data_IF_811925337919
#
_entry.id   IF_811925337919
#
_cell.length_a   1.000
_cell.length_b   1.000
_cell.length_c   1.000
_cell.angle_alpha   90.00
_cell.angle_beta   90.00
_cell.angle_gamma   90.00
#
_symmetry.space_group_name_H-M   'P 1'
#
loop_
_entity.id
_entity.type
_entity.pdbx_description
1 polymer ?
#
# COMPACT_ATOMS: atom_id res chain seq x y z
N UNK A 1 -14.52 -8.10 -16.02
CA UNK A 1 -13.01 -8.17 -16.39
C UNK A 1 -12.24 -8.32 -15.10
N UNK A 2 -11.95 -9.73 -14.87
CA UNK A 2 -11.25 -10.00 -14.08
C UNK A 2 -9.72 -9.72 -14.11
N UNK A 3 -8.71 -8.93 -13.41
CA UNK A 3 -7.59 -8.77 -14.19
C UNK A 3 -6.92 -9.89 -13.36
N UNK A 4 -5.80 -10.75 -14.28
CA UNK A 4 -5.08 -11.51 -13.77
C UNK A 4 -3.88 -10.86 -12.88
N UNK A 5 -3.70 -11.13 -11.78
CA UNK A 5 -2.57 -11.15 -10.55
C UNK A 5 -1.38 -11.71 -11.52
N UNK A 6 -0.56 -10.22 -12.24
CA UNK A 6 1.17 -11.33 -12.69
C UNK A 6 1.45 -10.75 -11.93
N UNK A 7 1.94 -11.80 -11.04
CA UNK A 7 3.49 -11.86 -10.06
C UNK A 7 4.30 -11.49 -11.21
N UNK A 8 4.63 -12.21 -11.83
CA UNK A 8 5.81 -11.91 -12.99
C UNK A 8 6.55 -10.55 -12.92
N UNK A 9 5.62 -9.40 -13.01
CA UNK A 9 6.56 -8.05 -13.36
C UNK A 9 6.45 -7.64 -11.62
N UNK A 10 5.89 -8.15 -10.76
CA UNK A 10 5.60 -7.21 -9.48
C UNK A 10 7.14 -7.44 -8.82
N UNK A 11 7.75 -5.98 -8.22
CA UNK A 11 8.65 -5.94 -7.39
C UNK A 11 8.48 -5.41 -6.33
N UNK A 12 8.97 -5.86 -5.45
CA UNK A 12 8.49 -5.30 -3.48
C UNK A 12 10.05 -4.89 -2.89
N UNK A 13 9.71 -3.54 -3.01
CA UNK A 13 10.82 -2.65 -2.38
C UNK A 13 11.07 -2.18 -0.92
N UNK A 14 11.44 -3.30 0.07
CA UNK A 14 11.73 -2.80 1.06
C UNK A 14 12.80 -1.50 1.66
N UNK A 15 12.33 -0.77 2.24
CA UNK A 15 13.06 0.44 2.94
C UNK A 15 13.62 0.22 4.14
N UNK A 16 12.90 -0.85 4.87
CA UNK A 16 13.78 -1.46 6.19
C UNK A 16 14.85 -2.23 5.86
N UNK A 17 16.16 -1.37 7.40
CA UNK A 17 17.05 -2.37 7.04
C UNK A 17 17.02 -3.72 7.34
N UNK A 18 18.17 -4.68 6.97
CA UNK A 18 18.04 -6.03 7.17
C UNK A 18 19.47 -6.38 8.43
N UNK A 19 19.78 -7.39 9.15
CA UNK A 19 20.69 -7.74 9.22
C UNK A 19 21.77 -9.17 8.34
N UNK A 20 22.82 -9.51 8.67
CA UNK A 20 23.37 -10.56 8.10
C UNK A 20 22.54 -11.96 8.32
N UNK A 21 21.49 -12.31 9.09
CA UNK A 21 20.95 -13.55 9.33
C UNK A 21 19.26 -12.88 8.16
N UNK A 22 18.86 -11.63 7.45
CA UNK A 22 18.27 -11.12 6.61
C UNK A 22 17.05 -11.00 7.78
N UNK A 23 17.01 -10.70 9.01
CA UNK A 23 16.18 -10.03 9.87
C UNK A 23 16.20 -8.77 10.13
N UNK A 24 14.59 -8.27 9.57
CA UNK A 24 14.84 -6.93 10.02
C UNK A 24 15.29 -5.63 11.06
N UNK A 25 16.02 -5.15 11.24
CA UNK A 25 16.37 -4.39 11.90
C UNK A 25 16.02 -3.40 12.46
N UNK A 26 15.68 -2.43 11.23
CA UNK A 26 15.25 -0.87 11.72
C UNK A 26 14.02 -0.47 10.45
N UNK A 27 13.14 0.45 11.13
CA UNK A 27 12.68 1.16 9.82
C UNK A 27 12.84 1.53 9.12
N UNK A 28 11.91 1.93 8.24
CA UNK A 28 12.44 3.15 6.80
C UNK A 28 13.58 4.23 7.57
N UNK A 29 14.34 4.54 6.84
CA UNK A 29 14.87 5.87 7.62
C UNK A 29 13.47 6.86 7.27
N UNK A 30 13.85 8.21 7.87
CA UNK A 30 12.64 9.22 8.07
C UNK A 30 12.75 9.77 6.27
N UNK A 31 11.10 10.11 5.94
CA UNK A 31 11.35 10.50 4.73
C UNK A 31 11.35 9.61 3.56
N UNK A 32 11.52 8.22 3.91
CA UNK A 32 10.94 7.20 3.06
C UNK A 32 9.88 6.44 3.16
N UNK A 33 9.67 5.88 2.49
CA UNK A 33 8.10 5.15 2.24
C UNK A 33 8.28 3.94 3.28
N UNK A 34 7.92 3.11 3.96
CA UNK A 34 8.10 1.76 4.56
C UNK A 34 8.38 0.46 2.94
N UNK A 35 7.36 0.20 2.31
CA UNK A 35 7.49 -0.51 1.20
C UNK A 35 6.78 0.02 -0.04
N UNK A 36 7.85 -0.31 -1.17
CA UNK A 36 7.30 0.53 -2.14
C UNK A 36 7.00 -0.83 -3.36
N UNK A 37 5.54 -1.17 -3.82
CA UNK A 37 5.46 -2.45 -5.01
C UNK A 37 4.74 -1.94 -6.16
N UNK A 38 5.86 -2.17 -7.40
CA UNK A 38 5.54 -1.59 -8.88
C UNK A 38 5.25 -2.80 -9.46
N UNK A 39 4.53 -3.15 -10.79
CA UNK A 39 4.27 -3.77 -11.40
C UNK A 39 3.84 -3.42 -12.59
N UNK A 40 3.35 -4.20 -13.84
CA UNK A 40 2.96 -3.32 -15.28
C UNK A 40 1.90 -2.42 -15.47
N UNK A 41 1.10 -2.67 -14.07
CA UNK A 41 -0.17 -1.90 -14.25
C UNK A 41 -0.26 -0.54 -13.08
N UNK A 42 0.67 -0.98 -11.66
CA UNK A 42 0.69 0.05 -10.86
C UNK A 42 2.27 -0.02 -10.11
N UNK A 43 1.98 1.30 -9.42
CA UNK A 43 2.83 1.64 -8.23
C UNK A 43 2.25 2.20 -7.08
N UNK A 44 2.68 1.33 -6.40
CA UNK A 44 2.03 1.56 -4.57
C UNK A 44 2.93 1.87 -3.88
N UNK A 45 3.01 2.42 -2.46
CA UNK A 45 3.34 2.44 -0.98
C UNK A 45 2.75 1.72 -0.42
N UNK A 46 3.27 0.94 -0.07
CA UNK A 46 2.53 0.24 1.80
C UNK A 46 3.10 0.53 2.65
N UNK A 47 2.50 1.71 3.96
CA UNK A 47 3.05 2.17 4.90
C UNK A 47 2.31 1.32 5.96
N UNK A 48 3.23 1.44 6.99
CA UNK A 48 2.44 0.88 8.26
C UNK A 48 3.01 1.30 9.57
N UNK A 49 2.11 1.34 10.91
CA UNK A 49 2.22 1.61 12.09
C UNK A 49 1.61 0.99 13.14
N UNK A 50 2.60 1.00 14.09
CA UNK A 50 2.04 0.74 15.52
C UNK A 50 0.86 1.86 16.13
N UNK A 51 1.31 3.56 15.76
CA UNK A 51 0.36 3.91 16.40
C UNK A 51 -1.01 4.38 16.19
N UNK A 52 -1.88 3.80 17.23
CA UNK A 52 -3.28 4.24 17.50
C UNK A 52 -3.82 5.26 17.78
N UNK A 53 -4.63 5.90 17.53
CA UNK A 53 -5.47 6.99 17.81
C UNK A 53 -5.07 8.74 17.05
N UNK A 54 -5.16 9.18 17.91
CA UNK A 54 -4.93 11.12 16.90
C UNK A 54 -3.89 10.74 16.40
N UNK A 55 -2.64 10.17 16.77
CA UNK A 55 -1.45 10.75 16.10
C UNK A 55 -1.39 10.20 14.76
N UNK A 56 -2.31 9.15 14.00
CA UNK A 56 -1.98 8.81 12.72
C UNK A 56 -2.67 10.27 11.84
N UNK A 57 -3.31 11.02 12.24
CA UNK A 57 -3.34 12.12 10.86
C UNK A 57 -2.04 12.83 11.03
N UNK A 58 -1.31 13.45 11.83
CA UNK A 58 -0.45 14.36 11.66
C UNK A 58 0.94 12.93 11.53
N UNK A 59 1.20 12.29 12.10
CA UNK A 59 2.71 11.82 11.84
C UNK A 59 2.49 10.19 11.02
N UNK A 60 1.35 10.08 10.28
CA UNK A 60 1.69 8.92 9.21
C UNK A 60 0.48 9.32 8.15
N UNK A 61 -0.37 9.95 8.25
CA UNK A 61 -1.11 10.45 6.68
C UNK A 61 -0.88 11.66 6.09
N UNK A 62 -0.37 12.93 6.80
CA UNK A 62 0.44 13.97 6.11
C UNK A 62 1.57 13.42 5.63
N UNK A 63 2.31 12.57 6.12
CA UNK A 63 3.36 11.84 5.29
C UNK A 63 3.38 11.19 4.10
N UNK A 64 1.97 9.86 4.23
CA UNK A 64 2.16 9.09 3.14
C UNK A 64 1.81 10.14 2.05
N UNK A 65 0.64 11.18 2.39
CA UNK A 65 0.11 11.73 1.43
C UNK A 65 0.80 12.42 1.01
N UNK A 66 2.00 13.01 0.82
CA UNK A 66 3.45 13.65 0.39
C UNK A 66 4.25 12.54 -0.27
N UNK A 67 4.51 11.08 0.55
CA UNK A 67 5.18 10.58 -0.14
C UNK A 67 4.25 9.98 -1.17
N UNK A 68 2.52 9.92 -1.22
CA UNK A 68 2.07 9.51 -2.66
C UNK A 68 2.38 10.86 -3.87
N UNK A 69 2.24 11.76 -3.47
CA UNK A 69 2.11 13.07 -4.25
C UNK A 69 3.83 12.98 -5.31
N UNK A 70 5.01 12.74 -4.29
CA UNK A 70 6.16 12.62 -4.69
C UNK A 70 6.26 11.44 -5.69
N UNK A 71 6.24 10.39 -5.61
CA UNK A 71 5.72 9.39 -6.65
C UNK A 71 5.04 9.80 -7.64
N UNK A 72 4.06 10.11 -7.75
CA UNK A 72 3.27 10.66 -8.91
C UNK A 72 4.11 11.25 -9.70
N UNK A 73 4.45 12.09 -9.27
CA UNK A 73 5.22 13.74 -9.75
C UNK A 73 6.34 13.21 -10.40
N UNK A 74 7.37 12.50 -9.72
CA UNK A 74 8.37 11.36 -10.12
C UNK A 74 8.33 11.01 -11.46
N UNK A 75 6.90 10.43 -11.59
CA UNK A 75 7.09 9.16 -12.65
C UNK A 75 6.08 10.18 -13.96
N UNK A 76 5.27 11.28 -13.57
CA UNK A 76 4.67 12.11 -14.61
C UNK A 76 5.03 11.55 -16.55
N UNK A 77 6.50 11.77 -16.16
CA UNK A 77 7.35 11.91 -17.79
C UNK A 77 6.86 9.85 -18.07
N UNK A 78 6.89 9.26 -17.15
CA UNK A 78 6.65 7.81 -18.12
C UNK A 78 5.67 7.86 -19.05
N UNK A 79 5.76 7.09 -20.26
CA UNK A 79 4.38 7.04 -21.08
C UNK A 79 2.85 6.05 -20.11
N UNK A 80 3.70 4.95 -19.41
CA UNK A 80 2.65 4.30 -18.86
C UNK A 80 1.91 4.98 -17.57
N UNK A 81 0.60 4.54 -18.57
CA UNK A 81 -0.72 4.92 -17.33
C UNK A 81 -0.57 3.50 -16.24
N UNK A 82 0.17 4.23 -15.26
CA UNK A 82 0.44 3.16 -14.31
C UNK A 82 -0.74 3.87 -13.04
N UNK A 83 -1.52 2.72 -12.29
CA UNK A 83 -2.19 3.33 -11.09
C UNK A 83 -1.40 3.41 -9.64
N UNK A 84 -1.87 4.43 -9.33
CA UNK A 84 -1.18 4.80 -8.38
C UNK A 84 -1.75 5.16 -6.94
N UNK A 85 -1.55 4.35 -6.00
CA UNK A 85 -2.32 4.77 -4.29
C UNK A 85 -0.99 4.20 -3.51
N UNK A 86 -1.96 4.13 -2.01
CA UNK A 86 -1.10 4.06 -0.82
C UNK A 86 -1.96 2.88 -0.50
N UNK A 87 -1.48 2.15 0.92
CA UNK A 87 -2.24 1.32 1.87
C UNK A 87 -1.46 1.70 3.04
N UNK A 88 -2.36 2.05 3.64
CA UNK A 88 -1.52 2.72 5.15
C UNK A 88 -2.10 1.33 6.18
N UNK A 89 -1.80 0.59 7.07
CA UNK A 89 -2.13 -0.62 7.97
C UNK A 89 -1.65 -0.10 8.81
N UNK A 90 -2.90 -0.10 10.27
CA UNK A 90 -2.32 -0.73 11.46
C UNK A 90 -2.97 -1.55 12.34
N UNK A 91 -2.78 -1.65 13.69
CA UNK A 91 -3.20 -2.23 14.55
C UNK A 91 -5.24 -1.78 14.57
N UNK A 92 -4.75 -0.50 14.53
CA UNK A 92 -6.27 -0.05 14.29
C UNK A 92 -6.24 1.62 14.00
N UNK A 93 -7.34 1.60 12.61
CA UNK A 93 -7.33 3.12 12.09
C UNK A 93 -8.44 3.79 13.08
N UNK A 94 -7.92 4.96 13.77
CA UNK A 94 -8.09 6.02 14.10
C UNK A 94 -9.98 6.73 13.38
N UNK A 95 -10.76 6.50 13.92
CA UNK A 95 -11.89 7.59 13.24
C UNK A 95 -11.32 8.77 12.21
N UNK A 96 -10.77 9.45 12.75
CA UNK A 96 -10.37 10.88 11.88
C UNK A 96 -9.23 10.53 10.82
N UNK A 97 -8.82 9.53 10.48
CA UNK A 97 -7.51 8.65 9.58
C UNK A 97 -8.65 8.47 8.82
N UNK A 98 -9.69 8.07 8.83
CA UNK A 98 -10.90 7.35 7.61
C UNK A 98 -10.89 8.91 7.50
N UNK A 99 -11.87 9.86 7.96
CA UNK A 99 -12.30 11.08 7.11
C UNK A 99 -11.46 11.49 6.49
N UNK A 100 -10.14 11.80 7.11
CA UNK A 100 -8.94 12.32 5.87
C UNK A 100 -8.91 11.48 4.62
N UNK A 101 -8.71 9.83 4.81
CA UNK A 101 -8.59 9.42 3.61
C UNK A 101 -9.59 10.13 2.42
N UNK A 102 -10.62 9.98 3.15
CA UNK A 102 -12.00 10.47 1.97
C UNK A 102 -12.06 11.81 1.75
N UNK A 103 -11.26 12.81 2.72
CA UNK A 103 -11.35 14.00 1.92
C UNK A 103 -9.98 14.44 1.19
N UNK A 104 -9.24 13.76 1.77
CA UNK A 104 -7.54 14.07 0.57
C UNK A 104 -8.31 13.12 -1.15
N UNK A 105 -8.66 11.93 -1.06
CA UNK A 105 -9.70 11.68 -2.15
C UNK A 105 -10.74 12.35 -3.19
N UNK A 106 -11.14 13.28 -2.24
CA UNK A 106 -12.11 14.14 -3.14
C UNK A 106 -11.84 15.00 -3.21
N UNK A 107 -10.50 15.96 -2.40
CA UNK A 107 -10.25 17.24 -2.70
C UNK A 107 -8.78 16.87 -3.65
N UNK A 108 -8.16 15.64 -3.77
CA UNK A 108 -7.12 16.04 -4.36
C UNK A 108 -6.96 14.39 -5.55
N UNK A 109 -7.79 13.78 -5.11
CA UNK A 109 -7.38 12.98 -6.05
C UNK A 109 -6.92 11.73 -5.65
N UNK A 110 -6.03 11.71 -4.42
CA UNK A 110 -5.40 10.46 -3.97
C UNK A 110 -6.03 9.61 -3.53
N UNK A 111 -5.35 8.07 -4.00
CA UNK A 111 -5.90 6.77 -3.62
C UNK A 111 -5.00 6.55 -2.71
N UNK A 112 -5.26 6.95 -1.30
CA UNK A 112 -5.29 6.24 0.20
C UNK A 112 -6.12 5.66 1.01
N UNK A 113 -5.70 4.54 1.05
CA UNK A 113 -6.60 3.25 1.83
C UNK A 113 -5.97 2.76 3.07
N UNK A 114 -6.70 2.69 4.36
CA UNK A 114 -6.48 2.48 5.36
C UNK A 114 -6.91 1.25 5.90
N UNK A 115 -6.27 0.58 6.86
CA UNK A 115 -6.76 -1.24 6.96
C UNK A 115 -6.33 -1.50 8.63
N UNK A 116 -7.44 -1.85 9.26
CA UNK A 116 -7.07 -2.57 10.40
C UNK A 116 -6.20 -3.44 10.07
N UNK A 117 -5.30 -4.07 10.75
CA UNK A 117 -4.72 -5.71 10.70
C UNK A 117 -5.75 -6.69 10.06
N UNK A 118 -6.91 -6.65 11.36
CA UNK A 118 -7.63 -7.97 11.22
C UNK A 118 -8.32 -7.86 9.51
N UNK A 119 -8.64 -6.37 9.13
CA UNK A 119 -9.03 -6.23 7.98
C UNK A 119 -8.33 -6.40 7.07
N UNK A 120 -7.06 -5.79 6.94
CA UNK A 120 -6.02 -6.54 5.77
C UNK A 120 -5.92 -7.93 5.86
N UNK A 121 -5.91 -8.95 7.04
CA UNK A 121 -5.98 -10.44 6.56
C UNK A 121 -7.01 -10.66 5.98
N UNK A 122 -7.84 -10.12 6.40
CA UNK A 122 -9.00 -10.86 5.77
C UNK A 122 -9.49 -10.45 4.40
N UNK A 123 -9.13 -9.22 3.95
CA UNK A 123 -8.82 -8.95 2.26
C UNK A 123 -7.92 -9.38 1.73
N UNK A 124 -6.61 -10.08 2.55
CA UNK A 124 -5.74 -10.43 1.82
C UNK A 124 -5.88 -12.30 0.99
N UNK A 125 -6.71 -12.70 2.48
CA UNK A 125 -7.08 -14.26 2.33
C UNK A 125 -8.32 -14.21 1.47
N UNK A 126 -9.32 -13.60 1.55
CA UNK A 126 -10.30 -13.51 0.21
C UNK A 126 -9.77 -13.25 -1.31
N UNK A 127 -8.65 -12.88 -1.26
CA UNK A 127 -7.65 -12.59 -2.65
C UNK A 127 -7.32 -13.91 -3.06
N UNK A 128 -6.85 -14.57 -2.38
CA UNK A 128 -6.12 -16.20 -2.55
C UNK A 128 -7.08 -17.41 -2.74
N UNK A 129 -8.24 -17.03 -2.43
CA UNK A 129 -9.40 -17.53 -2.41
C UNK A 129 -9.86 -17.59 -3.64
N UNK A 130 -9.86 -16.42 -4.61
CA UNK A 130 -10.14 -16.12 -5.78
C UNK A 130 -9.31 -16.62 -7.25
N UNK A 131 -7.84 -16.63 -6.63
CA UNK A 131 -6.68 -17.63 -7.35
C UNK A 131 -6.97 -19.24 -7.53
N UNK A 132 -7.95 -19.63 -6.09
CA UNK A 132 -7.28 -21.14 -5.97
C UNK A 132 -8.98 -21.91 -6.72
N UNK A 133 -10.23 -20.89 -7.07
CA UNK A 133 -11.58 -21.10 -7.93
C UNK A 133 -11.18 -21.28 -9.13
N UNK A 134 -9.82 -20.38 -9.59
CA UNK A 134 -10.32 -19.88 -11.26
C UNK A 134 -9.34 -21.24 -11.68
N UNK A 135 -7.97 -22.21 -11.06
CA UNK A 135 -7.65 -22.88 -11.20
C UNK A 135 -7.92 -24.58 -11.74
N UNK A 136 -9.17 -24.60 -10.54
CA UNK A 136 -10.42 -25.81 -10.31
C UNK A 136 -11.02 -25.52 -11.99
N UNK A 137 -11.44 -24.67 -11.81
CA UNK A 137 -12.54 -24.36 -13.42
C UNK A 137 -11.90 -24.03 -14.37
N UNK A 138 -10.51 -24.59 -14.39
CA UNK A 138 -10.17 -24.72 -16.13
C UNK A 138 -9.41 -25.84 -16.04
N UNK A 139 -9.93 -27.28 -15.55
CA UNK A 139 -9.47 -28.52 -15.74
C UNK A 139 -10.35 -29.48 -16.06
N UNK A 140 -11.83 -29.07 -16.68
CA UNK A 140 -12.24 -29.82 -17.54
C UNK A 140 -12.72 -29.07 -19.24
#
# INVERSE_FOLDING_TARGET
MVGDFNFNTLEVLPNYSIDDEGLPKCHASGNQRDIICKDSKSQSIIEVSLICGRGQVNNELLPITRHLKNLIESNQNQASQSLYFALFIAPKIFEDSKVYVEFIKFKEGLEIRNFDILEFIAKSSCASQKGLFVDEALRD
#
